data_IF_933972028299
#
_entry.id   IF_933972028299
#
_cell.length_a   1.000
_cell.length_b   1.000
_cell.length_c   1.000
_cell.angle_alpha   90.00
_cell.angle_beta   90.00
_cell.angle_gamma   90.00
#
_symmetry.space_group_name_H-M   'P 1'
#
loop_
_entity.id
_entity.type
_entity.pdbx_description
1 polymer ?
#
# COMPACT_ATOMS: atom_id res chain seq x y z
N UNK A 1 54.42 -10.87 -15.03
CA UNK A 1 55.43 -10.34 -15.60
C UNK A 1 55.64 -10.55 -17.13
N UNK A 2 56.10 -9.47 -17.85
CA UNK A 2 56.18 -9.30 -19.23
C UNK A 2 55.43 -9.40 -20.09
N UNK A 3 55.30 -8.92 -21.05
CA UNK A 3 54.92 -7.58 -22.05
C UNK A 3 54.81 -7.50 -23.41
N UNK A 4 54.71 -6.16 -24.07
CA UNK A 4 54.67 -5.91 -25.44
C UNK A 4 53.40 -6.74 -26.03
N UNK A 5 52.82 -5.97 -27.36
CA UNK A 5 52.70 -4.46 -27.91
C UNK A 5 53.29 -5.08 -29.38
N UNK A 6 52.45 -4.14 -30.33
CA UNK A 6 52.48 -4.09 -31.97
C UNK A 6 52.27 -4.68 -33.01
N UNK A 7 51.86 -4.88 -33.62
CA UNK A 7 51.53 -3.91 -35.17
C UNK A 7 52.56 -4.49 -35.86
N UNK A 8 51.90 -5.56 -37.08
CA UNK A 8 52.11 -4.23 -38.94
C UNK A 8 51.74 -5.33 -39.65
N UNK A 9 50.74 -4.53 -40.83
CA UNK A 9 50.23 -5.03 -42.09
C UNK A 9 51.47 -6.34 -42.75
N UNK A 10 50.23 -6.22 -43.66
CA UNK A 10 50.24 -7.17 -45.04
C UNK A 10 49.06 -7.48 -45.77
N UNK A 11 49.24 -7.22 -46.82
CA UNK A 11 48.98 -6.87 -48.15
C UNK A 11 47.90 -6.95 -49.16
N UNK A 12 48.05 -5.78 -49.69
CA UNK A 12 46.45 -5.89 -50.94
C UNK A 12 47.68 -6.52 -52.09
N UNK A 13 46.65 -7.50 -52.54
CA UNK A 13 46.99 -7.43 -54.62
C UNK A 13 46.07 -8.82 -55.02
N UNK A 14 45.46 -8.61 -55.77
CA UNK A 14 45.12 -9.95 -56.62
C UNK A 14 43.37 -9.74 -57.26
N UNK A 15 43.60 -8.37 -58.56
CA UNK A 15 42.45 -8.89 -59.54
C UNK A 15 42.13 -10.74 -60.11
N UNK A 16 40.57 -10.81 -60.19
CA UNK A 16 40.49 -11.41 -61.77
C UNK A 16 38.84 -12.10 -61.60
N UNK A 17 37.89 -11.74 -62.39
CA UNK A 17 37.22 -12.33 -63.21
C UNK A 17 36.31 -12.90 -62.16
N UNK A 18 34.96 -12.49 -62.27
CA UNK A 18 33.68 -13.23 -63.36
C UNK A 18 33.34 -14.31 -62.40
N UNK A 19 31.73 -14.02 -61.87
CA UNK A 19 30.47 -14.79 -62.28
C UNK A 19 29.10 -13.98 -62.28
N UNK A 20 28.66 -14.07 -63.11
CA UNK A 20 26.74 -13.42 -62.97
C UNK A 20 26.72 -14.37 -62.06
N UNK A 21 25.57 -13.83 -60.95
CA UNK A 21 24.83 -14.70 -60.82
C UNK A 21 23.55 -13.45 -60.19
N UNK A 22 22.35 -13.63 -60.91
CA UNK A 22 21.39 -12.80 -60.93
C UNK A 22 20.64 -13.23 -59.48
N UNK A 23 20.30 -12.52 -58.75
CA UNK A 23 20.08 -11.98 -57.46
C UNK A 23 20.45 -11.11 -56.33
N UNK A 24 19.34 -10.23 -57.04
CA UNK A 24 19.13 -8.90 -55.92
C UNK A 24 18.99 -9.34 -55.10
N UNK A 25 19.37 -9.64 -53.60
CA UNK A 25 19.02 -10.10 -52.28
C UNK A 25 18.71 -8.18 -51.84
N UNK A 26 17.57 -8.03 -52.51
CA UNK A 26 17.13 -6.79 -51.64
C UNK A 26 16.76 -7.40 -50.50
N UNK A 27 17.88 -6.50 -49.86
CA UNK A 27 18.07 -6.31 -48.48
C UNK A 27 16.69 -5.95 -48.01
N UNK A 28 16.12 -6.41 -47.14
CA UNK A 28 14.93 -5.99 -46.65
C UNK A 28 15.23 -5.15 -45.59
N UNK A 29 15.00 -3.85 -45.58
CA UNK A 29 15.33 -2.82 -45.27
C UNK A 29 13.53 -2.91 -43.95
N UNK A 30 14.32 -3.14 -42.79
CA UNK A 30 12.91 -3.06 -41.45
C UNK A 30 12.77 -1.61 -42.22
N UNK A 31 11.06 -2.16 -42.02
CA UNK A 31 10.17 -0.64 -42.64
C UNK A 31 10.62 0.52 -41.47
N UNK A 32 11.19 1.50 -42.63
CA UNK A 32 11.46 2.61 -42.28
C UNK A 32 10.65 2.84 -41.71
N UNK A 33 10.52 3.54 -39.94
CA UNK A 33 9.59 4.44 -39.53
C UNK A 33 8.09 4.04 -39.64
N UNK A 34 7.25 2.90 -38.39
CA UNK A 34 6.26 3.71 -37.86
C UNK A 34 6.68 4.84 -37.70
N UNK A 35 5.83 5.92 -38.57
CA UNK A 35 5.65 7.53 -38.16
C UNK A 35 5.30 7.41 -36.48
N UNK A 36 6.30 8.71 -35.97
CA UNK A 36 6.55 8.85 -34.75
C UNK A 36 5.27 9.76 -34.40
N UNK A 37 4.21 9.08 -34.15
CA UNK A 37 3.26 9.92 -33.92
C UNK A 37 3.12 9.90 -32.32
N UNK A 38 3.73 11.42 -31.91
CA UNK A 38 4.02 12.05 -30.93
C UNK A 38 2.83 12.28 -30.18
N UNK A 39 2.11 11.31 -29.85
CA UNK A 39 1.22 11.36 -29.34
C UNK A 39 1.67 11.46 -27.45
N UNK A 40 0.90 12.69 -26.88
CA UNK A 40 1.51 13.07 -25.63
C UNK A 40 0.93 12.38 -24.74
N UNK A 41 1.96 11.85 -23.94
CA UNK A 41 1.57 11.01 -22.39
C UNK A 41 1.10 11.72 -21.74
N UNK A 42 -0.17 11.29 -20.85
CA UNK A 42 -0.81 12.08 -19.98
C UNK A 42 -0.54 11.54 -18.65
N UNK A 43 -0.36 12.56 -17.78
CA UNK A 43 -0.19 12.00 -16.29
C UNK A 43 -1.68 11.76 -15.92
N UNK A 44 -1.91 10.22 -15.02
CA UNK A 44 -3.30 10.05 -14.98
C UNK A 44 -3.30 11.08 -13.36
N UNK A 45 -3.90 11.79 -12.59
CA UNK A 45 -4.08 12.25 -11.29
C UNK A 45 -4.69 11.45 -10.46
N UNK A 46 -4.52 10.35 -10.14
CA UNK A 46 -4.69 10.01 -9.12
C UNK A 46 -3.91 9.02 -8.76
N UNK A 47 -3.24 8.41 -7.68
CA UNK A 47 -2.66 7.38 -6.79
C UNK A 47 -2.56 6.01 -7.71
N UNK A 48 -1.98 5.45 -7.62
CA UNK A 48 -1.51 4.29 -8.25
C UNK A 48 -2.48 2.72 -8.03
N UNK A 49 -2.95 2.39 -6.71
CA UNK A 49 -4.24 2.05 -6.65
C UNK A 49 -5.49 2.28 -7.04
N UNK A 50 -5.76 3.63 -7.24
CA UNK A 50 -6.81 4.19 -7.25
C UNK A 50 -7.11 3.91 -9.32
N UNK A 51 -6.11 4.34 -10.13
CA UNK A 51 -5.73 3.55 -11.12
C UNK A 51 -5.99 2.12 -11.37
N UNK A 52 -5.29 1.56 -10.86
CA UNK A 52 -5.69 -0.29 -11.17
C UNK A 52 -7.08 -0.48 -10.92
N UNK A 53 -7.27 -0.09 -9.62
CA UNK A 53 -9.11 0.00 -9.54
C UNK A 53 -10.23 0.05 -11.08
N UNK A 54 -9.55 1.75 -11.11
CA UNK A 54 -10.07 1.92 -12.27
C UNK A 54 -10.06 1.56 -13.68
N UNK A 55 -9.04 1.41 -13.72
CA UNK A 55 -8.33 0.35 -15.15
C UNK A 55 -9.51 -0.85 -15.48
N UNK A 56 -10.19 -1.21 -14.50
CA UNK A 56 -10.56 -2.61 -14.30
C UNK A 56 -12.14 -2.28 -15.22
N UNK A 57 -12.51 -1.22 -15.14
CA UNK A 57 -14.00 -0.41 -15.51
C UNK A 57 -13.94 0.21 -17.07
N UNK A 58 -12.54 0.60 -17.08
CA UNK A 58 -12.30 0.99 -18.55
C UNK A 58 -12.61 0.09 -19.38
N UNK A 59 -12.35 -0.95 -19.30
CA UNK A 59 -12.11 -1.97 -20.14
C UNK A 59 -13.37 -2.70 -21.14
N UNK A 60 -14.46 -1.96 -19.87
CA UNK A 60 -15.94 -2.43 -20.18
C UNK A 60 -16.80 -1.42 -21.44
N UNK A 61 -15.44 0.01 -21.41
CA UNK A 61 -15.85 1.11 -22.32
C UNK A 61 -15.33 0.73 -23.36
N UNK A 62 -14.32 -0.40 -24.03
CA UNK A 62 -13.99 -0.52 -24.85
C UNK A 62 -12.26 0.02 -24.84
N UNK A 63 -11.98 0.34 -23.73
CA UNK A 63 -9.98 1.19 -23.52
C UNK A 63 -9.51 -0.20 -22.49
N UNK A 64 -8.65 -1.08 -22.92
CA UNK A 64 -7.81 -1.60 -21.94
C UNK A 64 -6.47 -0.59 -21.33
N UNK A 65 -6.10 -0.89 -20.34
CA UNK A 65 -5.36 -0.76 -19.60
C UNK A 65 -4.25 -1.69 -19.88
N UNK A 66 -2.78 -1.27 -19.91
CA UNK A 66 -1.74 -2.36 -20.34
C UNK A 66 -0.68 -1.67 -19.14
N UNK A 67 -0.50 -2.44 -18.00
CA UNK A 67 0.73 -2.22 -17.55
C UNK A 67 1.86 -1.98 -16.96
N UNK A 68 2.54 -2.10 -16.71
CA UNK A 68 3.95 -1.39 -16.86
C UNK A 68 4.56 -3.56 -16.77
N UNK A 69 5.27 -3.69 -17.43
CA UNK A 69 6.00 -5.10 -17.81
C UNK A 69 4.59 -6.19 -18.26
N UNK A 70 3.49 -5.67 -18.96
CA UNK A 70 2.39 -6.16 -19.59
C UNK A 70 3.22 -6.30 -20.72
N UNK A 71 2.90 -7.36 -21.52
CA UNK A 71 2.82 -8.07 -23.00
C UNK A 71 1.31 -7.65 -23.50
N UNK A 72 1.74 -6.57 -24.78
CA UNK A 72 0.20 -6.63 -25.06
C UNK A 72 0.56 -6.85 -27.01
N UNK A 73 -0.45 -7.09 -27.36
CA UNK A 73 -0.69 -7.06 -28.62
C UNK A 73 -1.96 -6.34 -29.35
N UNK A 74 -2.29 -5.96 -30.76
CA UNK A 74 -3.17 -4.72 -31.51
C UNK A 74 -4.37 -5.48 -30.91
N UNK A 75 -4.76 -7.30 -30.93
CA UNK A 75 -5.98 -8.17 -30.81
C UNK A 75 -6.10 -7.77 -29.40
N UNK A 76 -5.40 -7.42 -28.57
CA UNK A 76 -5.89 -6.90 -26.53
C UNK A 76 -6.47 -5.77 -26.77
N UNK A 77 -7.05 -4.90 -27.77
CA UNK A 77 -7.76 -4.06 -27.46
C UNK A 77 -8.81 -4.28 -27.53
N UNK A 78 -9.70 -3.64 -26.39
CA UNK A 78 -11.10 -4.38 -25.58
C UNK A 78 -11.97 -4.86 -26.99
N UNK A 79 -12.87 -5.61 -26.87
CA UNK A 79 -13.91 -6.18 -27.70
C UNK A 79 -14.94 -5.05 -28.27
N UNK A 80 -14.40 -3.90 -28.79
CA UNK A 80 -15.34 -2.64 -28.96
C UNK A 80 -16.60 -1.82 -27.98
N UNK A 81 -16.90 -0.71 -27.86
CA UNK A 81 -17.11 -0.02 -26.82
C UNK A 81 -17.19 1.30 -26.76
N UNK A 82 -16.11 1.79 -27.46
CA UNK A 82 -15.41 3.04 -27.98
C UNK A 82 -16.78 3.54 -29.71
N UNK A 83 -17.47 5.09 -29.03
CA UNK A 83 -18.50 5.30 -29.96
C UNK A 83 -17.90 5.15 -31.38
N UNK A 84 -18.18 4.87 -32.07
CA UNK A 84 -18.00 5.05 -33.64
C UNK A 84 -18.68 7.11 -33.94
N UNK A 85 -17.09 7.49 -34.24
CA UNK A 85 -17.22 8.83 -35.33
C UNK A 85 -18.55 8.69 -36.44
N UNK A 86 -19.83 9.01 -36.49
CA UNK A 86 -21.33 8.92 -36.94
C UNK A 86 -21.10 10.09 -38.50
N UNK A 87 -19.60 10.37 -39.00
CA UNK A 87 -19.41 11.05 -40.28
C UNK A 87 -19.64 9.80 -41.62
N UNK A 88 -19.74 8.64 -41.60
CA UNK A 88 -20.19 7.82 -42.55
C UNK A 88 -21.31 7.10 -42.21
N UNK A 89 -22.25 7.34 -43.13
CA UNK A 89 -23.36 6.71 -43.42
C UNK A 89 -24.54 6.57 -43.21
N UNK A 90 -25.93 7.32 -43.72
CA UNK A 90 -27.00 7.05 -43.41
C UNK A 90 -27.90 5.62 -43.32
N UNK A 91 -27.18 4.48 -43.97
CA UNK A 91 -28.05 3.30 -44.17
C UNK A 91 -27.21 2.57 -43.07
N UNK A 92 -26.55 2.54 -42.31
CA UNK A 92 -25.76 1.90 -41.39
C UNK A 92 -26.74 0.91 -40.71
N UNK A 93 -26.13 -0.69 -40.91
CA UNK A 93 -26.56 -1.71 -39.85
C UNK A 93 -26.02 -1.47 -39.00
N UNK A 94 -26.01 -1.09 -37.32
CA UNK A 94 -25.41 -1.10 -36.46
C UNK A 94 -24.80 -2.59 -36.41
N UNK A 95 -25.01 -3.71 -36.42
CA UNK A 95 -24.59 -5.27 -36.86
C UNK A 95 -23.25 -5.62 -37.42
N UNK A 96 -23.02 -4.24 -38.66
CA UNK A 96 -22.08 -3.94 -39.81
C UNK A 96 -20.68 -3.46 -39.27
N UNK A 97 -20.96 -2.66 -37.90
CA UNK A 97 -20.23 -1.43 -37.50
C UNK A 97 -18.74 -1.85 -37.27
N UNK A 98 -17.71 -1.62 -38.01
CA UNK A 98 -16.13 -1.90 -38.01
C UNK A 98 -16.13 -1.20 -36.19
N UNK A 99 -15.34 -2.44 -35.59
CA UNK A 99 -15.05 -2.25 -34.05
C UNK A 99 -13.88 -1.12 -34.02
N UNK A 100 -13.65 -0.49 -32.74
CA UNK A 100 -12.81 0.28 -32.45
C UNK A 100 -12.47 -0.05 -30.97
N UNK A 101 -11.40 -0.19 -30.95
CA UNK A 101 -10.69 -0.39 -29.44
C UNK A 101 -9.48 0.59 -29.11
N UNK A 102 -9.13 0.62 -27.70
CA UNK A 102 -8.13 1.78 -27.54
C UNK A 102 -7.61 0.61 -26.70
N UNK A 103 -6.19 0.32 -26.62
CA UNK A 103 -5.64 0.16 -25.56
C UNK A 103 -4.82 1.23 -24.53
N UNK A 104 -4.78 1.56 -23.44
CA UNK A 104 -4.12 2.58 -22.41
C UNK A 104 -2.85 2.21 -22.13
N UNK A 105 -1.61 2.54 -22.18
CA UNK A 105 -0.53 2.02 -21.83
C UNK A 105 0.28 3.07 -21.10
N UNK A 106 0.23 2.25 -20.03
CA UNK A 106 0.57 2.72 -18.10
C UNK A 106 2.33 2.54 -18.43
N UNK A 107 3.01 2.97 -18.00
CA UNK A 107 4.44 3.72 -17.77
C UNK A 107 4.63 4.66 -16.05
N UNK A 108 4.94 3.78 -15.64
CA UNK A 108 5.27 4.48 -14.42
C UNK A 108 6.70 4.96 -14.43
N UNK A 109 6.15 6.04 -13.50
CA UNK A 109 6.97 7.57 -13.14
C UNK A 109 7.42 7.66 -11.47
N UNK A 110 8.18 8.44 -11.32
CA UNK A 110 8.78 8.68 -9.92
C UNK A 110 8.13 9.65 -9.31
N UNK A 111 7.45 10.86 -9.04
CA UNK A 111 7.67 11.84 -8.24
C UNK A 111 9.20 12.34 -7.38
N UNK A 112 9.30 13.91 -7.27
CA UNK A 112 10.59 14.31 -6.81
C UNK A 112 10.47 13.70 -5.21
N UNK A 113 9.53 13.17 -4.08
CA UNK A 113 9.89 12.48 -3.17
C UNK A 113 9.65 11.05 -3.39
N UNK A 114 10.09 10.21 -4.39
CA UNK A 114 10.50 9.18 -4.90
C UNK A 114 8.73 8.03 -5.09
N UNK A 115 7.81 9.05 -4.70
CA UNK A 115 6.70 8.01 -5.02
C UNK A 115 5.95 7.40 -6.59
N UNK A 116 5.69 6.60 -6.40
CA UNK A 116 5.31 5.93 -8.12
C UNK A 116 3.81 6.81 -7.90
N UNK A 117 3.71 7.02 -9.66
CA UNK A 117 2.37 7.82 -10.17
C UNK A 117 2.06 6.91 -12.02
N UNK A 118 1.41 6.97 -12.52
CA UNK A 118 1.26 6.42 -13.89
C UNK A 118 1.10 7.70 -15.18
N UNK A 119 1.81 7.26 -16.08
CA UNK A 119 1.96 8.14 -17.20
C UNK A 119 0.91 7.12 -18.14
N UNK A 120 0.26 7.77 -19.10
CA UNK A 120 -0.61 6.71 -19.59
C UNK A 120 -0.42 7.53 -21.42
N UNK A 121 -0.41 6.56 -22.09
CA UNK A 121 -0.52 6.57 -23.86
C UNK A 121 -1.58 5.88 -24.50
N UNK A 122 -2.59 6.58 -25.21
CA UNK A 122 -3.26 5.68 -25.92
C UNK A 122 -3.11 5.24 -27.46
N UNK A 123 -3.08 4.33 -27.58
CA UNK A 123 -3.35 3.48 -28.78
C UNK A 123 -4.33 2.85 -29.13
N UNK A 124 -4.77 2.85 -30.38
CA UNK A 124 -6.57 2.81 -31.00
C UNK A 124 -5.97 2.24 -32.10
N UNK A 125 -7.09 1.11 -32.36
CA UNK A 125 -6.96 0.46 -33.12
C UNK A 125 -8.36 -0.11 -33.62
N UNK A 126 -8.56 0.32 -35.18
CA UNK A 126 -9.81 -0.42 -35.93
C UNK A 126 -9.70 -1.84 -36.77
N UNK A 127 -10.69 -2.33 -36.17
CA UNK A 127 -10.93 -3.70 -36.79
C UNK A 127 -11.99 -3.95 -37.63
N UNK A 128 -11.73 -4.72 -38.46
CA UNK A 128 -12.83 -5.70 -39.73
C UNK A 128 -13.87 -5.77 -39.03
N UNK A 129 -15.01 -5.78 -39.97
CA UNK A 129 -17.04 -6.65 -39.63
C UNK A 129 -16.03 -7.38 -38.97
N UNK A 130 -15.01 -8.42 -39.47
CA UNK A 130 -15.10 -10.14 -39.32
C UNK A 130 -14.75 -10.09 -37.92
N UNK A 131 -14.35 -9.29 -37.13
CA UNK A 131 -13.32 -9.04 -35.67
C UNK A 131 -12.17 -10.00 -35.52
N UNK A 132 -11.66 -10.49 -37.19
CA UNK A 132 -10.84 -11.53 -37.21
C UNK A 132 -9.44 -10.72 -37.94
N UNK A 133 -9.88 -9.41 -38.79
CA UNK A 133 -8.93 -8.57 -39.58
C UNK A 133 -8.09 -8.18 -39.21
N UNK A 134 -6.83 -8.05 -39.54
CA UNK A 134 -5.58 -7.00 -39.22
C UNK A 134 -6.06 -5.97 -38.42
N UNK A 135 -5.38 -5.58 -37.23
CA UNK A 135 -6.00 -4.38 -36.52
C UNK A 135 -5.16 -3.10 -37.11
N UNK A 136 -5.60 -2.12 -37.58
CA UNK A 136 -5.62 -1.27 -38.50
C UNK A 136 -5.23 0.25 -36.78
N UNK A 137 -4.18 0.57 -36.92
CA UNK A 137 -3.98 2.11 -36.24
C UNK A 137 -4.69 3.08 -36.97
N UNK A 138 -5.36 3.82 -35.54
CA UNK A 138 -6.23 4.96 -36.12
C UNK A 138 -6.18 5.69 -35.32
N UNK A 139 -5.81 7.25 -35.75
CA UNK A 139 -5.94 7.98 -34.85
C UNK A 139 -6.67 8.81 -34.29
N UNK A 140 -8.42 8.64 -35.00
CA UNK A 140 -9.69 9.89 -35.61
C UNK A 140 -10.25 9.64 -33.46
N UNK A 141 -10.27 8.48 -33.30
CA UNK A 141 -11.06 8.41 -32.28
C UNK A 141 -10.15 8.47 -30.94
N UNK A 142 -8.73 9.54 -30.86
CA UNK A 142 -8.29 9.95 -30.08
C UNK A 142 -8.82 10.58 -28.88
N UNK A 143 -9.40 11.75 -29.14
CA UNK A 143 -10.49 12.47 -28.21
C UNK A 143 -11.50 11.68 -27.37
N UNK A 144 -12.14 11.03 -28.87
CA UNK A 144 -12.92 9.74 -27.59
C UNK A 144 -12.69 8.66 -26.90
N UNK A 145 -11.30 8.00 -26.90
CA UNK A 145 -10.45 7.32 -25.91
C UNK A 145 -10.59 8.45 -24.46
N UNK A 146 -9.48 9.62 -24.71
CA UNK A 146 -9.50 9.91 -23.87
C UNK A 146 -10.88 10.71 -22.87
N UNK A 147 -12.12 11.20 -23.71
CA UNK A 147 -13.12 11.32 -22.82
C UNK A 147 -13.17 10.55 -21.89
N UNK A 148 -13.28 9.10 -22.82
CA UNK A 148 -13.93 7.19 -21.98
C UNK A 148 -12.80 7.52 -20.83
N UNK A 149 -11.56 7.77 -20.82
CA UNK A 149 -10.49 7.93 -19.01
C UNK A 149 -10.71 8.76 -18.92
N UNK A 150 -11.30 10.02 -19.32
CA UNK A 150 -11.25 10.99 -18.65
C UNK A 150 -13.10 11.15 -17.36
N UNK A 151 -13.65 10.04 -17.91
CA UNK A 151 -14.65 9.77 -17.35
C UNK A 151 -14.82 8.97 -16.30
N UNK A 152 -13.55 8.39 -15.72
CA UNK A 152 -13.11 7.73 -14.66
C UNK A 152 -12.11 8.37 -13.98
N UNK A 153 -11.13 8.66 -15.02
CA UNK A 153 -9.13 8.87 -14.30
C UNK A 153 -9.22 10.31 -14.91
N UNK A 154 -9.12 11.48 -14.08
CA UNK A 154 -8.47 12.75 -14.49
C UNK A 154 -6.99 12.18 -14.70
N UNK A 155 -6.96 13.22 -16.11
CA UNK A 155 -5.86 13.28 -16.68
C UNK A 155 -5.21 14.97 -16.78
N UNK A 156 -3.82 14.59 -16.99
CA UNK A 156 -3.76 16.16 -18.24
C UNK A 156 -2.26 16.08 -18.41
N UNK A 157 -1.86 17.13 -18.84
CA UNK A 157 -0.48 17.00 -19.62
C UNK A 157 1.19 17.06 -18.54
N UNK A 158 1.98 16.39 -18.43
CA UNK A 158 3.11 15.88 -17.85
C UNK A 158 3.53 17.33 -17.54
N UNK A 159 3.62 18.93 -18.77
CA UNK A 159 3.97 19.83 -18.51
C UNK A 159 2.62 20.88 -17.70
N UNK A 160 1.46 20.42 -17.21
CA UNK A 160 0.62 21.36 -16.85
C UNK A 160 0.82 21.70 -15.17
N UNK A 161 0.30 22.80 -15.04
CA UNK A 161 0.15 22.62 -13.56
C UNK A 161 -0.57 21.88 -12.76
N UNK A 162 -1.71 21.29 -13.00
CA UNK A 162 -2.54 19.83 -12.08
C UNK A 162 -1.65 19.28 -12.05
N UNK A 163 -0.83 18.78 -12.93
CA UNK A 163 0.30 17.69 -12.65
C UNK A 163 1.11 18.35 -11.64
N UNK A 164 1.83 19.54 -11.78
CA UNK A 164 2.40 19.75 -10.77
C UNK A 164 2.13 19.36 -9.02
N UNK A 165 0.71 20.01 -8.97
CA UNK A 165 -0.44 20.47 -7.67
C UNK A 165 -0.33 18.49 -7.27
N UNK A 166 -0.86 17.69 -8.46
CA UNK A 166 -0.96 16.13 -7.84
C UNK A 166 0.15 15.92 -7.19
N UNK A 167 1.53 15.64 -7.98
CA UNK A 167 2.59 15.01 -7.57
C UNK A 167 2.73 15.79 -5.85
N UNK A 168 3.24 17.00 -5.94
CA UNK A 168 2.99 17.39 -4.61
C UNK A 168 2.22 17.40 -3.52
N UNK A 169 0.59 17.18 -3.70
CA UNK A 169 0.07 16.64 -2.76
C UNK A 169 0.51 14.88 -2.87
N UNK A 170 0.56 14.31 -3.71
CA UNK A 170 0.94 13.04 -3.10
C UNK A 170 2.52 12.68 -2.70
N UNK A 171 3.32 13.83 -2.29
CA UNK A 171 4.11 13.60 -1.89
C UNK A 171 4.02 13.63 -0.59
N UNK A 172 3.21 15.06 -0.13
CA UNK A 172 2.87 15.58 1.29
C UNK A 172 1.92 14.30 1.70
N UNK A 173 1.01 13.73 1.29
CA UNK A 173 0.44 12.42 1.99
C UNK A 173 1.16 11.37 2.44
N UNK A 174 1.99 10.89 1.54
CA UNK A 174 3.35 10.35 1.52
C UNK A 174 4.25 9.97 2.72
N UNK A 175 4.70 11.48 2.95
CA UNK A 175 5.34 11.92 4.01
C UNK A 175 4.62 12.24 5.15
N UNK A 176 3.53 12.71 5.32
CA UNK A 176 2.49 12.64 6.30
C UNK A 176 2.08 11.20 7.14
N UNK A 177 1.72 10.22 6.17
CA UNK A 177 1.50 8.50 6.52
C UNK A 177 2.68 8.22 6.73
N UNK A 178 3.96 8.13 6.62
CA UNK A 178 5.46 7.98 7.03
C UNK A 178 5.85 8.64 8.36
N UNK A 179 5.50 10.04 8.64
CA UNK A 179 5.44 10.03 10.03
C UNK A 179 4.78 9.81 10.73
N UNK A 180 3.39 9.58 10.40
CA UNK A 180 2.38 8.85 11.62
C UNK A 180 3.06 7.13 11.82
N UNK A 181 3.62 6.76 11.08
CA UNK A 181 3.73 5.04 11.19
C UNK A 181 5.01 5.02 12.57
N UNK A 182 5.99 6.29 11.99
CA UNK A 182 7.02 6.50 12.89
C UNK A 182 6.54 6.96 14.37
N UNK A 183 5.87 8.04 14.58
CA UNK A 183 5.32 8.26 15.85
C UNK A 183 4.26 6.90 16.52
N UNK A 184 3.69 6.15 15.72
CA UNK A 184 3.10 4.60 15.92
C UNK A 184 3.88 3.88 16.63
N UNK A 185 5.08 3.52 16.06
CA UNK A 185 6.09 2.98 16.70
C UNK A 185 7.21 3.08 17.60
N UNK A 186 7.55 4.62 17.26
CA UNK A 186 8.25 5.39 18.33
C UNK A 186 6.89 5.33 20.07
N UNK A 187 6.02 5.03 20.07
CA UNK A 187 4.79 5.04 21.15
C UNK A 187 4.87 3.85 21.62
N UNK A 188 4.84 2.99 20.62
CA UNK A 188 5.00 1.46 21.24
C UNK A 188 6.14 1.32 21.75
N UNK A 189 7.26 1.75 21.17
CA UNK A 189 8.50 1.39 22.17
C UNK A 189 8.35 1.80 23.50
N UNK A 190 7.98 3.53 23.32
CA UNK A 190 8.20 3.47 24.61
C UNK A 190 7.18 2.95 25.75
N UNK A 191 6.05 2.48 25.49
CA UNK A 191 5.09 1.42 26.01
C UNK A 191 5.90 0.73 26.45
N UNK A 192 6.19 -0.09 25.72
CA UNK A 192 6.58 -1.20 25.96
C UNK A 192 8.10 -1.59 26.76
N UNK A 193 9.23 -0.20 26.94
CA UNK A 193 9.78 0.28 27.83
C UNK A 193 9.24 0.58 29.49
N UNK A 194 8.09 1.22 29.11
CA UNK A 194 7.19 1.63 30.74
C UNK A 194 7.08 0.32 31.26
N UNK A 195 6.37 -0.65 30.45
CA UNK A 195 5.73 -2.28 31.02
C UNK A 195 7.06 -2.59 31.73
N UNK A 196 8.60 -3.26 31.17
CA UNK A 196 9.64 -3.59 31.24
C UNK A 196 10.01 -2.98 32.56
N UNK A 197 9.63 -1.71 33.23
CA UNK A 197 10.24 -0.88 33.58
C UNK A 197 9.40 -0.99 35.12
N UNK A 198 7.68 -1.29 34.67
CA UNK A 198 7.02 -1.32 35.82
C UNK A 198 7.30 -3.15 36.10
N UNK A 199 7.64 -4.06 34.91
CA UNK A 199 7.37 -5.38 35.81
C UNK A 199 8.97 -5.10 36.16
N UNK A 200 10.01 -4.55 35.83
CA UNK A 200 11.44 -4.84 36.78
C UNK A 200 11.07 -3.99 38.03
N UNK A 201 10.28 -3.08 38.35
CA UNK A 201 10.23 -2.61 39.54
C UNK A 201 9.20 -3.80 40.66
N UNK A 202 8.26 -3.97 40.00
CA UNK A 202 7.11 -5.31 40.82
C UNK A 202 8.12 -6.09 41.34
N UNK A 203 9.24 -6.61 40.30
CA UNK A 203 10.60 -7.82 41.09
C UNK A 203 11.42 -7.30 41.86
N UNK A 204 11.44 -6.09 42.06
CA UNK A 204 12.38 -5.68 43.27
C UNK A 204 12.49 -5.91 44.95
N UNK A 205 13.25 -5.74 45.47
CA UNK A 205 12.85 -6.14 46.53
C UNK A 205 12.67 -5.21 47.08
N UNK A 206 12.37 -3.91 46.88
CA UNK A 206 11.76 -2.49 47.23
C UNK A 206 10.28 -2.79 47.07
N UNK A 207 9.69 -3.11 46.43
CA UNK A 207 8.65 -3.31 46.01
C UNK A 207 8.04 -4.29 46.94
N UNK A 208 8.47 -5.47 46.90
CA UNK A 208 8.03 -6.66 48.15
C UNK A 208 8.20 -6.28 49.13
N UNK A 209 8.97 -5.36 49.84
CA UNK A 209 9.34 -4.63 51.39
C UNK A 209 8.01 -3.45 51.13
N UNK A 210 7.58 -2.90 50.22
CA UNK A 210 6.71 -2.49 49.79
C UNK A 210 5.21 -3.27 50.20
N UNK A 211 4.78 -3.51 49.63
CA UNK A 211 3.79 -4.99 49.78
C UNK A 211 3.67 -5.57 51.61
N UNK A 212 4.88 -6.15 51.94
CA UNK A 212 5.13 -6.38 53.26
C UNK A 212 4.69 -5.57 54.35
N UNK A 213 5.24 -4.29 54.31
CA UNK A 213 4.65 -2.93 54.80
C UNK A 213 3.34 -2.74 54.92
N UNK A 214 3.06 -2.52 53.55
CA UNK A 214 1.16 -2.25 53.61
C UNK A 214 0.35 -3.24 54.01
N UNK A 215 0.89 -5.11 53.72
CA UNK A 215 -0.17 -5.56 54.71
C UNK A 215 0.34 -5.99 56.39
N UNK A 216 1.43 -5.28 56.62
CA UNK A 216 1.17 -4.98 58.34
C UNK A 216 0.50 -4.05 58.93
N UNK A 217 0.17 -2.89 57.67
CA UNK A 217 -0.20 -1.77 58.25
C UNK A 217 -1.63 -2.14 58.03
N UNK A 218 -2.27 -3.14 57.34
CA UNK A 218 -3.81 -3.23 57.57
C UNK A 218 -4.01 -4.40 58.23
N UNK A 219 -3.02 -5.34 59.15
CA UNK A 219 -3.21 -5.99 59.96
C UNK A 219 -3.16 -5.35 61.11
N UNK A 220 -2.57 -4.38 61.56
CA UNK A 220 -2.66 -3.60 62.69
C UNK A 220 -4.84 -2.48 62.41
N UNK A 221 -4.66 -2.61 61.54
CA UNK A 221 -6.09 -1.73 61.48
C UNK A 221 -6.81 -2.93 61.68
N UNK A 222 -7.02 -4.19 61.49
CA UNK A 222 -8.03 -5.44 61.45
C UNK A 222 -7.67 -5.78 63.23
N UNK A 223 -6.45 -5.60 63.75
CA UNK A 223 -6.57 -6.06 65.14
C UNK A 223 -7.51 -4.81 65.61
N UNK A 224 -7.53 -3.38 65.49
CA UNK A 224 -8.01 -2.53 66.26
C UNK A 224 -9.23 -2.58 65.90
N UNK A 225 -9.91 -3.07 64.70
CA UNK A 225 -11.03 -3.23 64.68
C UNK A 225 -11.94 -4.21 65.72
N UNK A 226 -11.01 -5.54 65.37
CA UNK A 226 -11.30 -6.82 65.76
C UNK A 226 -11.22 -6.44 67.64
N UNK A 227 -10.92 -6.08 68.59
CA UNK A 227 -10.19 -5.28 70.00
C UNK A 227 -11.79 -4.54 69.80
N UNK A 228 -12.01 -3.59 69.43
CA UNK A 228 -13.33 -2.46 69.38
C UNK A 228 -14.60 -3.39 68.88
N UNK A 229 -14.46 -4.17 68.40
CA UNK A 229 -15.98 -5.40 68.03
C UNK A 229 -15.80 -6.12 69.54
N UNK A 230 -15.08 -6.78 70.04
CA UNK A 230 -15.19 -7.50 71.47
C UNK A 230 -15.29 -6.57 72.29
N UNK A 231 -14.83 -4.91 72.77
CA UNK A 231 -14.92 -4.46 73.54
C UNK A 231 -17.11 -3.88 73.41
N UNK A 232 -17.18 -3.83 72.24
CA UNK A 232 -18.54 -3.94 71.91
C UNK A 232 -19.69 -4.93 72.33
N UNK A 233 -19.20 -6.07 71.95
CA UNK A 233 -19.93 -6.63 72.54
C UNK A 233 -19.96 -7.57 73.82
N UNK A 234 -19.12 -7.09 74.73
CA UNK A 234 -18.95 -7.50 76.21
C UNK A 234 -19.98 -6.12 76.30
N UNK A 235 -20.07 -5.27 76.07
CA UNK A 235 -21.01 -4.18 76.52
C UNK A 235 -22.60 -4.67 76.39
N UNK A 236 -22.64 -5.31 74.96
CA UNK A 236 -23.90 -6.06 74.78
C UNK A 236 -24.16 -6.77 75.85
N UNK A 237 -23.48 -7.60 76.27
CA UNK A 237 -23.53 -8.77 77.09
C UNK A 237 -23.59 -8.28 78.53
N UNK A 238 -23.12 -7.42 78.76
CA UNK A 238 -23.09 -6.85 80.21
C UNK A 238 -24.94 -6.07 80.44
N UNK A 239 -25.57 -5.35 79.05
CA UNK A 239 -26.69 -5.32 79.48
C UNK A 239 -28.03 -6.69 78.83
N UNK A 240 -27.40 -7.43 78.05
CA UNK A 240 -28.54 -8.45 77.45
C UNK A 240 -28.39 -9.70 78.35
N UNK A 241 -27.31 -9.76 79.02
CA UNK A 241 -26.75 -11.26 78.92
C UNK A 241 -26.42 -12.28 78.58
N UNK A 242 -26.32 -12.28 77.03
CA UNK A 242 -26.00 -12.90 76.06
C UNK A 242 -24.74 -12.63 75.36
N UNK A 243 -23.86 -13.60 75.38
CA UNK A 243 -22.35 -13.47 74.94
C UNK A 243 -22.38 -13.55 73.12
N UNK A 244 -21.87 -13.13 72.53
CA UNK A 244 -21.96 -13.92 71.16
C UNK A 244 -20.24 -14.47 70.72
N UNK A 245 -20.37 -15.59 71.20
CA UNK A 245 -19.02 -16.60 71.39
C UNK A 245 -18.60 -16.51 69.60
N UNK A 246 -19.61 -16.59 68.47
CA UNK A 246 -18.63 -16.52 66.98
C UNK A 246 -18.24 -15.49 67.13
N UNK A 247 -18.78 -14.26 66.95
CA UNK A 247 -17.91 -13.42 66.81
C UNK A 247 -16.80 -13.17 67.61
N UNK A 248 -16.70 -13.41 68.82
CA UNK A 248 -15.29 -13.21 69.49
C UNK A 248 -14.53 -14.40 69.51
N UNK A 249 -14.65 -15.72 68.90
CA UNK A 249 -13.94 -16.38 68.33
C UNK A 249 -13.51 -16.24 66.83
N UNK A 250 -13.88 -15.12 66.06
CA UNK A 250 -14.25 -15.08 64.76
C UNK A 250 -12.74 -13.30 64.80
N UNK A 251 -13.13 -12.97 65.84
CA UNK A 251 -12.02 -11.22 66.06
C UNK A 251 -10.34 -11.96 66.65
N UNK A 252 -10.89 -13.29 67.95
CA UNK A 252 -9.76 -13.68 68.07
C UNK A 252 -8.68 -14.49 67.37
N UNK A 253 -9.52 -15.03 66.20
CA UNK A 253 -9.01 -15.70 65.27
C UNK A 253 -8.08 -14.50 64.49
N UNK A 254 -8.73 -13.80 64.06
CA UNK A 254 -8.45 -12.71 63.23
C UNK A 254 -7.44 -11.74 64.01
N UNK A 255 -7.46 -11.51 64.88
CA UNK A 255 -6.15 -10.79 65.90
C UNK A 255 -4.67 -11.74 65.57
N UNK A 256 -4.95 -13.15 66.11
CA UNK A 256 -3.84 -13.78 65.93
C UNK A 256 -3.45 -13.99 65.15
N UNK A 257 -4.11 -14.50 63.54
CA UNK A 257 -3.50 -14.49 62.27
C UNK A 257 -2.96 -13.25 62.14
N UNK A 258 -3.22 -11.94 62.19
CA UNK A 258 -2.49 -10.41 62.14
C UNK A 258 -1.40 -10.46 62.74
N UNK A 259 -1.21 -11.32 63.69
CA UNK A 259 -0.22 -10.95 64.54
C UNK A 259 1.08 -12.06 64.40
N UNK A 260 0.51 -13.09 64.06
CA UNK A 260 1.52 -14.22 63.11
C UNK A 260 2.10 -13.59 62.00
N UNK A 261 0.91 -13.30 60.91
CA UNK A 261 1.17 -12.29 59.82
C UNK A 261 2.60 -11.07 60.10
N UNK A 262 2.33 -9.64 61.29
CA UNK A 262 3.61 -9.23 61.85
C UNK A 262 4.58 -9.58 61.94
N UNK A 263 4.81 -11.11 63.12
CA UNK A 263 5.66 -11.25 63.32
C UNK A 263 6.59 -11.59 62.53
N UNK A 264 5.80 -12.13 61.30
CA UNK A 264 6.88 -12.35 59.95
C UNK A 264 7.08 -11.81 58.81
N UNK A 265 7.09 -9.98 59.52
CA UNK A 265 7.02 -9.20 58.83
C UNK A 265 6.34 -8.49 57.50
N UNK A 266 4.89 -9.75 57.55
CA UNK A 266 3.96 -9.56 56.16
C UNK A 266 4.14 -9.80 55.32
N UNK A 267 5.49 -11.27 55.10
CA UNK A 267 5.39 -11.85 54.15
C UNK A 267 5.16 -13.44 54.23
#
# INVERSE_FOLDING_TARGET
MTNASMRWRVGSLGLAAGVLCAGCATQQEAPKSLATDSRTENVLLQPVGDVDTACHSLSSRGVRCVFPNETWTPQDASNGGLPLIFSDLPWFDASRAPRVGGLLLLSEKRSPGGNPYYVAMARIYKFDFSGGGAAIPDSSYYDAVWRTVAARLPYASESSAETGRFLDRLDEQMATVKREELQKEATAAAEKKRQADDAAYKASPAYKKSLADKRVANCRNQIALARAAIVRDERVAQISGYENKLLRESAAQTIVNCQDTIARGGY
#
